data_IF_485296387443
#
_entry.id   IF_485296387443
#
_cell.length_a   1.000
_cell.length_b   1.000
_cell.length_c   1.000
_cell.angle_alpha   90.00
_cell.angle_beta   90.00
_cell.angle_gamma   90.00
#
_symmetry.space_group_name_H-M   'P 1'
#
loop_
_entity.id
_entity.type
_entity.pdbx_description
1 polymer ?
#
# COMPACT_ATOMS: atom_id res chain seq x y z
N UNK A 1 0.84 17.51 -20.75
CA UNK A 1 0.72 17.00 -19.64
C UNK A 1 -0.84 16.25 -19.40
N UNK A 2 -0.65 14.78 -19.21
CA UNK A 2 -1.94 14.39 -18.87
C UNK A 2 -2.64 14.63 -17.53
N UNK A 3 -3.78 15.06 -17.42
CA UNK A 3 -4.28 14.96 -16.00
C UNK A 3 -5.52 13.87 -15.91
N UNK A 4 -5.71 13.46 -14.93
CA UNK A 4 -6.87 12.75 -14.36
C UNK A 4 -6.83 13.32 -13.20
N UNK A 5 -9.03 13.66 -12.45
CA UNK A 5 -9.29 14.26 -11.68
C UNK A 5 -10.25 12.53 -11.35
N UNK A 6 -9.93 12.41 -9.95
CA UNK A 6 -11.13 11.58 -9.23
C UNK A 6 -11.75 12.11 -8.27
N UNK A 7 -12.70 12.32 -8.70
CA UNK A 7 -14.22 12.53 -7.49
C UNK A 7 -15.30 11.48 -6.62
N UNK A 8 -15.29 11.70 -5.44
CA UNK A 8 -16.30 10.54 -5.13
C UNK A 8 -17.49 10.77 -4.26
N UNK A 9 -17.68 12.22 -5.18
CA UNK A 9 -19.50 12.74 -5.48
C UNK A 9 -19.91 13.20 -3.90
N UNK A 10 -19.41 12.99 -3.25
CA UNK A 10 -19.02 13.78 -1.68
C UNK A 10 -19.42 15.21 -1.70
N UNK A 11 -20.87 15.95 -1.17
CA UNK A 11 -20.95 17.22 -1.23
C UNK A 11 -19.99 17.62 -1.07
N UNK A 12 -18.96 17.86 -0.13
CA UNK A 12 -17.96 18.27 -0.36
C UNK A 12 -16.82 18.46 -0.94
N UNK A 13 -17.03 17.88 -1.77
CA UNK A 13 -16.09 18.45 -3.00
C UNK A 13 -16.46 19.40 -4.31
N UNK A 14 -17.77 19.48 -4.52
CA UNK A 14 -18.06 20.28 -4.82
C UNK A 14 -18.51 21.87 -4.06
N UNK A 15 -18.45 21.45 -2.61
CA UNK A 15 -18.81 22.93 -1.96
C UNK A 15 -17.01 23.39 -1.71
N UNK A 16 -16.19 22.43 -1.53
CA UNK A 16 -14.74 23.02 -1.19
C UNK A 16 -13.81 23.17 -2.21
N UNK A 17 -14.50 22.99 -3.51
CA UNK A 17 -13.87 22.29 -5.27
C UNK A 17 -12.38 22.08 -4.50
N UNK A 18 -12.40 20.49 -4.44
CA UNK A 18 -11.12 19.63 -4.36
C UNK A 18 -11.79 18.07 -5.14
N UNK A 19 -10.61 17.65 -5.66
CA UNK A 19 -11.06 16.07 -6.10
C UNK A 19 -10.06 15.24 -4.97
N UNK A 20 -10.80 14.18 -5.07
CA UNK A 20 -10.89 13.06 -4.11
C UNK A 20 -8.91 12.42 -4.13
N UNK A 21 -8.70 12.28 -5.75
CA UNK A 21 -7.52 12.50 -5.82
C UNK A 21 -7.17 12.76 -7.26
N UNK A 22 -5.87 13.77 -7.62
CA UNK A 22 -5.48 14.49 -9.02
C UNK A 22 -3.90 13.57 -9.77
N UNK A 23 -3.99 13.32 -10.78
CA UNK A 23 -2.86 12.71 -11.17
C UNK A 23 -2.61 13.41 -12.00
N UNK A 24 -1.33 13.54 -12.02
CA UNK A 24 -0.51 14.31 -13.52
C UNK A 24 0.61 13.71 -13.68
N UNK A 25 1.22 12.99 -15.22
CA UNK A 25 1.54 12.62 -15.33
C UNK A 25 2.06 11.05 -14.46
N UNK A 26 3.13 10.63 -13.55
CA UNK A 26 3.29 9.72 -13.08
C UNK A 26 3.04 9.93 -11.76
N UNK A 27 2.36 11.22 -11.02
CA UNK A 27 2.59 11.38 -9.79
C UNK A 27 0.77 11.56 -9.93
N UNK A 28 0.22 10.87 -8.81
CA UNK A 28 -1.24 10.75 -8.09
C UNK A 28 -1.26 11.23 -6.87
N UNK A 29 -1.46 12.32 -6.24
CA UNK A 29 -1.98 12.94 -5.14
C UNK A 29 -3.21 13.25 -4.48
N UNK A 30 -3.55 12.14 -3.45
CA UNK A 30 -4.76 11.86 -2.53
C UNK A 30 -5.18 13.03 -1.56
N UNK A 31 -6.16 13.60 -1.74
CA UNK A 31 -6.60 14.38 -0.96
C UNK A 31 -6.90 13.75 0.77
N UNK A 32 -6.82 14.91 1.92
CA UNK A 32 -7.04 14.65 3.12
C UNK A 32 -8.46 13.53 3.18
N UNK A 33 -8.56 12.60 3.57
CA UNK A 33 -9.45 11.85 4.04
C UNK A 33 -9.58 10.92 4.91
N UNK A 34 -11.05 11.29 5.40
CA UNK A 34 -11.37 10.87 6.81
C UNK A 34 -12.92 9.55 6.50
N UNK A 35 -13.02 9.36 7.68
CA UNK A 35 -13.76 8.41 7.46
C UNK A 35 -15.27 8.78 7.90
N UNK A 36 -15.85 8.24 6.52
CA UNK A 36 -17.05 9.54 6.02
C UNK A 36 -17.80 8.43 5.10
N UNK A 37 -19.31 8.53 4.78
CA UNK A 37 -20.18 7.65 3.75
C UNK A 37 -20.41 8.83 2.71
N UNK A 38 -21.15 8.31 1.60
CA UNK A 38 -21.56 8.75 0.82
C UNK A 38 -21.99 9.88 0.83
N UNK A 39 -22.77 10.38 1.95
CA UNK A 39 -23.27 11.63 2.30
C UNK A 39 -22.34 12.91 3.32
N UNK A 40 -21.02 12.44 3.36
CA UNK A 40 -20.35 12.91 4.17
C UNK A 40 -20.30 13.14 5.75
N UNK A 41 -21.11 12.04 5.90
CA UNK A 41 -21.65 11.59 7.64
C UNK A 41 -20.64 10.98 8.19
N UNK A 42 -19.73 11.31 9.25
CA UNK A 42 -18.62 10.52 10.17
C UNK A 42 -19.39 9.03 10.17
N UNK A 43 -18.01 8.13 9.79
CA UNK A 43 -19.07 6.66 9.96
C UNK A 43 -17.69 6.41 11.33
N UNK A 44 -18.32 5.70 12.63
CA UNK A 44 -17.53 4.59 13.74
C UNK A 44 -17.06 5.79 14.47
N UNK A 45 -18.07 6.53 14.95
CA UNK A 45 -17.45 7.62 15.83
C UNK A 45 -16.82 7.21 17.13
N UNK A 46 -15.50 7.34 17.39
CA UNK A 46 -15.11 7.30 18.21
C UNK A 46 -14.10 5.46 18.62
N UNK A 47 -13.98 5.25 17.20
CA UNK A 47 -13.55 3.93 16.89
C UNK A 47 -12.27 3.91 16.00
N UNK A 48 -10.61 4.66 16.32
CA UNK A 48 -9.48 4.86 16.00
C UNK A 48 -9.29 4.13 14.73
N UNK A 49 -9.54 2.72 14.90
CA UNK A 49 -8.97 1.61 13.67
C UNK A 49 -9.83 1.57 13.01
N UNK A 50 -11.56 1.64 12.98
CA UNK A 50 -12.39 1.10 12.03
C UNK A 50 -12.29 2.45 11.00
N UNK A 51 -12.27 3.85 11.92
CA UNK A 51 -11.96 5.02 10.70
C UNK A 51 -11.12 4.89 9.83
N UNK A 52 -9.19 4.86 10.40
CA UNK A 52 -8.35 4.90 9.54
C UNK A 52 -8.69 3.64 8.36
N UNK A 53 -8.90 2.61 9.53
CA UNK A 53 -8.93 1.55 7.96
C UNK A 53 -9.76 2.22 6.93
N UNK A 54 -11.27 2.35 6.98
CA UNK A 54 -12.18 3.47 6.21
C UNK A 54 -11.56 4.22 5.47
N UNK A 55 -10.92 4.93 6.16
CA UNK A 55 -9.95 6.16 5.28
C UNK A 55 -8.86 5.67 4.00
N UNK A 56 -7.89 4.64 4.43
CA UNK A 56 -7.19 4.16 3.77
C UNK A 56 -7.72 3.50 2.76
N UNK A 57 -8.92 2.83 3.18
CA UNK A 57 -10.24 2.15 2.02
C UNK A 57 -10.17 3.05 0.77
N UNK A 58 -10.61 4.05 0.88
CA UNK A 58 -10.83 5.49 -0.03
C UNK A 58 -9.70 6.08 -0.35
N UNK A 59 -8.61 5.65 0.46
CA UNK A 59 -7.19 6.41 -0.55
C UNK A 59 -7.00 5.26 -1.52
N UNK A 60 -6.85 4.46 -1.19
CA UNK A 60 -6.43 3.02 -2.24
C UNK A 60 -7.41 3.08 -3.20
N UNK A 61 -9.15 3.08 -3.25
CA UNK A 61 -9.53 3.33 -4.28
C UNK A 61 -9.43 4.91 -5.07
N UNK A 62 -9.02 5.97 -4.46
CA UNK A 62 -8.70 7.36 -5.18
C UNK A 62 -7.59 6.79 -5.88
N UNK A 63 -6.27 6.21 -5.55
CA UNK A 63 -5.22 5.73 -6.03
C UNK A 63 -5.38 4.64 -7.61
N UNK A 64 -6.41 3.88 -7.11
CA UNK A 64 -6.78 2.63 -8.45
C UNK A 64 -7.58 3.59 -9.58
N UNK A 65 -8.89 4.52 -9.37
CA UNK A 65 -9.37 5.25 -9.94
C UNK A 65 -8.45 5.93 -10.43
N UNK A 66 -7.51 6.57 -10.31
CA UNK A 66 -6.25 7.48 -11.11
C UNK A 66 -5.28 6.58 -11.81
N UNK A 67 -5.78 5.29 -11.94
CA UNK A 67 -4.53 4.47 -12.47
C UNK A 67 -3.35 4.20 -11.43
N UNK A 68 -3.16 3.98 -10.71
CA UNK A 68 -2.49 3.33 -9.94
C UNK A 68 -2.76 1.95 -8.81
N UNK A 69 -1.97 1.48 -7.83
CA UNK A 69 -1.84 0.34 -6.77
C UNK A 69 -1.26 1.13 -5.71
N UNK A 70 -2.13 0.13 -4.33
CA UNK A 70 -1.34 0.56 -3.22
C UNK A 70 0.36 0.37 -3.05
N UNK A 71 0.94 -0.62 -3.66
CA UNK A 71 2.35 -0.52 -4.32
C UNK A 71 2.95 0.64 -4.38
N UNK A 72 2.30 1.57 -5.01
CA UNK A 72 3.06 2.85 -5.92
C UNK A 72 3.12 4.03 -4.97
N UNK A 73 2.55 3.29 -3.78
CA UNK A 73 2.28 4.88 -2.27
C UNK A 73 3.76 5.13 -2.14
N UNK A 74 4.24 6.27 -2.29
CA UNK A 74 5.36 5.84 -1.55
C UNK A 74 5.54 6.95 -0.13
N UNK A 75 4.20 7.74 0.12
CA UNK A 75 4.05 8.58 1.33
C UNK A 75 3.17 8.80 1.93
N UNK A 76 2.59 8.87 3.31
CA UNK A 76 1.44 8.91 3.64
C UNK A 76 1.84 9.65 4.80
N UNK A 77 0.66 10.40 4.95
CA UNK A 77 0.63 11.36 6.27
C UNK A 77 -1.01 11.06 7.07
N UNK A 78 -0.75 11.03 8.30
CA UNK A 78 -1.95 10.58 9.10
C UNK A 78 -2.08 11.96 10.19
N UNK A 79 -2.92 12.70 10.47
CA UNK A 79 -3.44 13.57 11.55
C UNK A 79 -4.38 12.76 12.15
N UNK A 80 -3.92 12.68 13.60
CA UNK A 80 -4.91 12.20 14.29
C UNK A 80 -5.61 13.32 15.46
N UNK A 81 -6.42 13.08 15.99
CA UNK A 81 -6.93 14.13 17.28
C UNK A 81 -6.59 13.73 18.49
N UNK A 82 -6.25 12.27 18.90
CA UNK A 82 -5.31 11.76 20.46
C UNK A 82 -4.27 11.17 19.73
N UNK A 83 -2.96 10.90 19.71
CA UNK A 83 -1.88 10.49 20.11
C UNK A 83 -1.92 9.25 20.58
N UNK A 84 -2.74 9.45 21.51
CA UNK A 84 -2.92 7.46 22.28
C UNK A 84 -3.41 6.65 21.33
N UNK A 85 -4.49 6.73 20.73
CA UNK A 85 -4.66 5.80 19.29
C UNK A 85 -3.72 5.57 18.16
N UNK A 86 -2.37 5.82 18.37
CA UNK A 86 -1.49 5.70 17.39
C UNK A 86 -1.28 4.11 16.99
N UNK A 87 -1.49 3.21 17.91
CA UNK A 87 -1.40 1.79 17.47
C UNK A 87 -2.21 0.93 16.64
N UNK A 88 -3.99 1.57 16.75
CA UNK A 88 -5.15 1.28 16.06
C UNK A 88 -5.14 1.88 14.56
N UNK A 89 -4.42 3.06 14.39
CA UNK A 89 -4.16 3.73 13.53
C UNK A 89 -2.86 3.35 12.60
N UNK A 90 -2.20 3.05 13.57
CA UNK A 90 -0.76 2.31 12.72
C UNK A 90 -0.89 0.52 12.20
N UNK A 91 -1.96 -0.24 12.85
CA UNK A 91 -2.48 -0.97 12.22
C UNK A 91 -3.49 -0.83 10.56
N UNK A 92 -4.01 -0.32 11.05
CA UNK A 92 -4.74 0.09 9.23
C UNK A 92 -4.28 0.67 8.87
N UNK A 93 -2.82 1.33 9.05
CA UNK A 93 -1.94 1.37 7.89
C UNK A 93 -0.80 0.29 7.37
N UNK A 94 -0.09 -0.76 8.36
CA UNK A 94 -0.17 -1.51 7.80
C UNK A 94 -0.83 -2.81 7.49
N UNK A 95 -1.83 -3.06 7.48
CA UNK A 95 -2.53 -3.76 6.33
C UNK A 95 -2.52 -3.07 5.21
N UNK A 96 -3.56 -1.40 4.77
CA UNK A 96 -3.07 -1.22 3.59
C UNK A 96 -1.78 -1.07 3.05
N UNK A 97 -0.87 -0.36 3.70
CA UNK A 97 0.45 -0.45 3.06
C UNK A 97 1.74 -0.72 3.12
N UNK A 98 1.52 -2.36 3.86
CA UNK A 98 2.38 -2.89 4.68
C UNK A 98 3.34 -3.35 3.85
N UNK A 99 3.54 -4.07 2.76
CA UNK A 99 3.84 -4.64 1.84
C UNK A 99 4.87 -3.49 1.31
N UNK A 100 4.04 -2.07 0.47
CA UNK A 100 4.82 -0.73 0.05
C UNK A 100 5.64 0.34 0.94
N UNK A 101 5.64 -0.09 2.29
CA UNK A 101 6.12 0.51 3.22
C UNK A 101 6.40 2.15 3.01
N UNK A 102 5.53 2.76 2.62
CA UNK A 102 6.22 4.18 2.30
C UNK A 102 6.54 4.82 3.28
N UNK A 103 6.84 5.99 3.28
CA UNK A 103 7.26 7.37 4.07
C UNK A 103 6.37 7.18 4.62
N UNK A 104 5.98 7.42 6.34
CA UNK A 104 5.28 7.68 7.06
C UNK A 104 5.39 8.71 7.39
N UNK A 105 4.18 10.16 7.93
CA UNK A 105 4.09 10.62 9.41
C UNK A 105 3.24 10.68 10.12
N UNK A 106 3.20 10.24 11.44
CA UNK A 106 1.43 10.48 11.83
C UNK A 106 1.84 11.61 13.21
N UNK A 107 1.02 12.82 13.23
CA UNK A 107 0.99 13.95 14.36
C UNK A 107 -0.34 13.99 14.52
N UNK A 108 -0.73 14.33 16.16
CA UNK A 108 -1.68 15.24 16.75
C UNK A 108 -2.02 16.21 16.14
N UNK A 109 -3.14 16.89 15.95
CA UNK A 109 -3.77 17.97 16.06
C UNK A 109 -4.65 18.03 16.35
N UNK A 110 -5.44 19.66 16.87
CA UNK A 110 -6.25 19.64 17.60
C UNK A 110 -7.83 19.67 17.49
N UNK A 111 -8.06 19.21 16.00
CA UNK A 111 -9.35 19.12 15.65
C UNK A 111 -9.18 18.58 13.86
N UNK A 112 -10.07 17.99 13.15
CA UNK A 112 -10.69 17.77 12.44
C UNK A 112 -11.93 18.62 12.09
N UNK A 113 -12.66 18.36 10.86
CA UNK A 113 -13.64 18.80 10.57
C UNK A 113 -15.11 18.60 11.00
N UNK A 114 -15.13 17.79 11.51
CA UNK A 114 -15.99 17.36 12.45
C UNK A 114 -15.57 16.39 13.47
N UNK A 115 -16.10 16.60 14.73
CA UNK A 115 -15.64 15.69 16.23
C UNK A 115 -15.88 14.88 16.17
N UNK A 116 -16.36 13.85 15.27
CA UNK A 116 -17.26 12.85 15.37
C UNK A 116 -15.58 11.70 14.81
N UNK A 117 -14.64 12.61 14.14
CA UNK A 117 -13.61 12.41 13.06
C UNK A 117 -12.42 12.25 14.36
N UNK A 118 -11.49 10.96 14.19
CA UNK A 118 -10.75 11.38 14.86
C UNK A 118 -9.15 10.93 14.07
N UNK A 119 -9.37 10.56 12.91
CA UNK A 119 -7.98 10.45 12.06
C UNK A 119 -8.92 11.07 10.50
N UNK A 120 -7.49 12.01 10.11
CA UNK A 120 -7.61 11.57 8.47
C UNK A 120 -6.10 11.45 7.69
N UNK A 121 -5.87 11.17 6.77
CA UNK A 121 -4.67 10.81 5.96
C UNK A 121 -4.96 11.26 4.52
N UNK A 122 -3.97 11.33 4.29
CA UNK A 122 -2.94 11.77 3.29
C UNK A 122 -2.15 10.84 2.53
N UNK A 123 -2.40 10.94 0.88
CA UNK A 123 -1.46 10.01 0.09
C UNK A 123 -0.59 10.76 -0.63
N UNK A 124 0.67 10.03 -1.48
CA UNK A 124 1.03 10.06 -2.62
C UNK A 124 1.79 8.94 -3.09
N UNK A 125 1.39 8.60 -4.40
CA UNK A 125 1.91 7.60 -5.16
C UNK A 125 3.16 7.83 -6.55
N UNK A 126 3.38 7.43 -7.08
CA UNK A 126 4.80 7.91 -8.05
C UNK A 126 4.17 6.38 -8.76
N UNK A 127 3.84 6.24 -10.09
CA UNK A 127 3.72 5.07 -11.40
C UNK A 127 5.12 5.07 -11.78
N UNK A 128 5.43 3.84 -11.97
CA UNK A 128 6.52 3.27 -12.95
C UNK A 128 6.05 3.66 -14.46
N UNK A 129 7.00 5.50 -14.80
CA UNK A 129 6.82 5.09 -16.29
C UNK A 129 7.38 3.98 -16.86
N UNK A 130 6.69 3.44 -17.80
CA UNK A 130 7.48 2.27 -18.60
C UNK A 130 8.68 3.57 -19.37
N UNK A 131 9.88 2.78 -18.63
CA UNK A 131 11.33 3.75 -19.13
C UNK A 131 10.90 3.69 -20.93
N UNK A 132 11.34 4.69 -21.62
CA UNK A 132 11.68 4.89 -22.42
C UNK A 132 12.93 4.11 -23.07
N UNK A 133 12.31 2.82 -23.01
CA UNK A 133 13.51 1.75 -23.43
C UNK A 133 13.78 1.97 -25.22
N UNK A 134 15.27 2.67 -24.87
CA UNK A 134 16.21 2.86 -25.53
C UNK A 134 16.71 1.90 -26.71
N UNK A 135 16.11 1.63 -27.76
CA UNK A 135 16.32 1.31 -28.86
C UNK A 135 17.38 1.73 -29.45
N UNK A 136 18.35 1.96 -28.60
CA UNK A 136 19.92 2.11 -29.65
C UNK A 136 20.15 0.77 -30.15
N UNK A 137 19.66 0.28 -31.56
CA UNK A 137 20.10 -0.44 -32.40
C UNK A 137 21.62 -0.69 -32.04
N UNK A 138 21.88 -1.56 -31.65
CA UNK A 138 23.24 -2.61 -31.89
C UNK A 138 22.84 -3.97 -33.36
N UNK A 139 22.53 -3.77 -34.11
CA UNK A 139 23.46 -4.33 -35.33
C UNK A 139 25.07 -4.71 -35.33
N UNK A 140 24.78 -6.31 -34.52
CA UNK A 140 25.82 -6.72 -34.27
C UNK A 140 25.56 -8.35 -35.03
N UNK A 141 25.57 -8.81 -36.17
CA UNK A 141 25.66 -9.50 -36.94
C UNK A 141 27.27 -10.39 -36.47
N UNK A 142 26.96 -11.56 -35.78
CA UNK A 142 27.85 -12.63 -36.50
C UNK A 142 27.27 -14.03 -35.67
N UNK A 143 27.02 -14.76 -36.82
CA UNK A 143 26.96 -16.24 -36.41
C UNK A 143 28.14 -16.89 -36.24
N UNK A 144 28.16 -17.93 -35.21
CA UNK A 144 28.75 -19.31 -36.17
C UNK A 144 28.63 -20.42 -34.97
N UNK A 145 28.26 -21.86 -35.58
CA UNK A 145 27.85 -23.10 -34.94
C UNK A 145 29.56 -23.58 -34.62
N UNK A 146 29.10 -24.64 -33.58
CA UNK A 146 29.87 -25.64 -33.63
C UNK A 146 29.73 -26.66 -32.25
N UNK A 147 28.70 -27.53 -31.71
CA UNK A 147 29.05 -28.96 -31.70
C UNK A 147 29.74 -29.20 -31.17
N UNK A 148 29.41 -30.88 -30.25
CA UNK A 148 29.36 -31.60 -29.29
C UNK A 148 29.93 -31.69 -28.19
N UNK A 149 29.71 -32.54 -27.49
CA UNK A 149 30.67 -32.60 -25.93
C UNK A 149 29.73 -33.87 -25.23
N UNK A 150 29.38 -34.90 -25.51
CA UNK A 150 28.63 -35.86 -24.08
C UNK A 150 30.24 -36.21 -23.17
N UNK A 151 29.72 -36.44 -22.07
CA UNK A 151 30.32 -37.41 -21.07
C UNK A 151 29.82 -37.56 -19.42
N UNK A 152 29.42 -38.76 -19.15
CA UNK A 152 29.18 -39.35 -17.86
C UNK A 152 30.02 -39.13 -16.61
N UNK A 153 29.84 -38.86 -15.54
CA UNK A 153 30.22 -39.94 -14.72
C UNK A 153 29.77 -39.46 -13.39
N UNK A 154 28.53 -40.49 -12.66
CA UNK A 154 28.96 -40.81 -11.03
C UNK A 154 29.68 -40.17 -10.16
N UNK A 155 28.81 -39.89 -9.07
CA UNK A 155 28.88 -39.22 -7.29
C UNK A 155 28.17 -39.52 -6.41
N UNK A 156 27.64 -41.12 -6.45
CA UNK A 156 27.04 -41.79 -5.23
C UNK A 156 27.96 -41.57 -3.86
N UNK A 157 27.50 -40.98 -3.10
CA UNK A 157 27.86 -41.05 -1.49
C UNK A 157 26.42 -40.78 -0.49
N UNK A 158 26.34 -42.04 -0.03
CA UNK A 158 25.45 -42.44 1.12
C UNK A 158 26.47 -42.10 2.21
N UNK A 159 25.87 -41.56 3.56
CA UNK A 159 25.95 -41.80 5.05
C UNK A 159 24.92 -40.88 5.85
N UNK A 160 23.98 -41.64 6.20
CA UNK A 160 23.44 -42.54 7.26
C UNK A 160 23.38 -41.21 8.69
N UNK A 161 22.54 -41.03 9.13
CA UNK A 161 22.28 -40.35 10.70
C UNK A 161 20.79 -40.43 11.03
N UNK A 162 20.75 -42.39 11.48
CA UNK A 162 19.19 -42.65 12.30
C UNK A 162 19.33 -42.34 13.81
N UNK A 163 18.38 -41.96 14.23
CA UNK A 163 17.86 -42.15 15.58
C UNK A 163 18.15 -41.38 16.49
N UNK A 164 17.13 -40.99 17.53
CA UNK A 164 15.76 -41.73 17.99
C UNK A 164 14.99 -40.66 18.81
N UNK A 165 13.79 -40.55 18.70
CA UNK A 165 12.55 -41.11 19.39
C UNK A 165 12.16 -40.36 21.37
N UNK A 166 11.09 -39.84 21.03
CA UNK A 166 10.41 -40.24 22.82
C UNK A 166 9.95 -38.52 23.24
N UNK A 167 8.40 -38.16 23.23
CA UNK A 167 8.18 -38.53 24.67
C UNK A 167 6.57 -38.09 24.56
N UNK A 168 5.76 -38.98 24.41
CA UNK A 168 4.05 -38.09 24.71
C UNK A 168 4.54 -37.89 26.57
N UNK A 169 3.76 -36.80 26.96
CA UNK A 169 2.35 -37.01 27.82
C UNK A 169 1.78 -35.77 28.04
N UNK A 170 0.47 -35.70 28.50
CA UNK A 170 -0.68 -34.57 29.21
C UNK A 170 -0.29 -33.95 29.97
N UNK A 171 -0.97 -32.63 30.50
CA UNK A 171 -1.57 -32.66 31.85
C UNK A 171 -2.70 -31.16 31.33
N UNK A 172 -4.00 -31.88 31.83
CA UNK A 172 -5.12 -31.50 32.47
C UNK A 172 -4.49 -30.03 33.45
N UNK A 173 -4.99 -28.95 33.97
CA UNK A 173 -5.54 -28.56 35.12
C UNK A 173 -5.88 -27.17 34.85
N UNK A 174 -7.24 -27.17 34.84
CA UNK A 174 -8.36 -26.42 35.67
C UNK A 174 -8.80 -25.25 35.10
#
# INVERSE_FOLDING_TARGET
MDRIEVSTGTGWEDHVGYSRAVRVGNQIHVAGTTAVDENGEPVAPGQPYEQANHAFALVEAAIRDAGGEPSDVVSTRMYVTDVEDWEDVGRAHGEAFGDARPAATMVEVSALIDPDLVVEVEATAILETDGENGTDGESGSDAESDSDGESDSDGESDSDGESSSAAESSSDAQ
#
